data_IF_845643457782
#
_entry.id   IF_845643457782
#
_cell.length_a   1.000
_cell.length_b   1.000
_cell.length_c   1.000
_cell.angle_alpha   90.00
_cell.angle_beta   90.00
_cell.angle_gamma   90.00
#
_symmetry.space_group_name_H-M   'P 1'
#
loop_
_entity.id
_entity.type
_entity.pdbx_description
1 polymer ?
#
# COMPACT_ATOMS: atom_id res chain seq x y z
N UNK A 1 2.29 25.26 22.87
CA UNK A 1 2.11 23.98 23.59
C UNK A 1 3.28 23.34 22.75
N UNK A 2 4.46 23.47 22.37
CA UNK A 2 5.69 23.07 21.77
C UNK A 2 6.66 22.18 22.24
N UNK A 3 6.44 22.43 23.93
CA UNK A 3 7.90 21.89 24.60
C UNK A 3 8.39 21.08 24.93
N UNK A 4 7.57 19.87 24.15
CA UNK A 4 7.70 18.29 24.34
C UNK A 4 8.78 17.85 22.59
N UNK A 5 8.59 19.12 21.85
CA UNK A 5 9.07 18.51 20.47
C UNK A 5 10.03 19.31 20.22
N UNK A 6 11.11 19.68 20.90
CA UNK A 6 12.49 20.46 20.84
C UNK A 6 12.87 20.15 21.92
N UNK A 7 14.31 20.09 21.83
CA UNK A 7 15.13 19.84 23.17
C UNK A 7 15.22 21.25 24.00
N UNK A 8 15.11 20.72 25.48
CA UNK A 8 14.80 21.85 26.20
C UNK A 8 16.18 23.00 26.18
N UNK A 9 17.11 22.28 25.48
CA UNK A 9 18.46 23.14 25.91
C UNK A 9 18.53 24.45 24.55
N UNK A 10 17.28 24.17 23.37
CA UNK A 10 17.45 24.72 22.35
C UNK A 10 16.49 25.87 22.17
N UNK A 11 17.27 27.52 21.81
CA UNK A 11 16.55 28.73 21.87
C UNK A 11 16.07 29.07 20.15
N UNK A 12 15.09 28.09 19.82
CA UNK A 12 14.60 28.19 18.38
C UNK A 12 14.19 29.46 17.74
N UNK A 13 13.86 30.72 18.53
CA UNK A 13 13.61 31.85 18.06
C UNK A 13 15.39 32.73 17.72
N UNK A 14 16.25 32.20 18.23
CA UNK A 14 18.03 32.36 17.89
C UNK A 14 18.44 31.87 17.00
N UNK A 15 17.74 30.67 16.85
CA UNK A 15 18.44 29.94 15.64
C UNK A 15 17.75 29.99 14.57
N UNK A 16 16.89 30.52 14.14
CA UNK A 16 15.98 31.09 13.17
C UNK A 16 16.90 32.37 12.18
N UNK A 17 17.15 33.20 13.59
CA UNK A 17 17.70 34.57 13.65
C UNK A 17 19.09 34.10 12.98
N UNK A 18 20.14 33.04 13.49
CA UNK A 18 21.21 32.84 12.96
C UNK A 18 21.51 32.41 11.17
N UNK A 19 20.02 31.51 11.10
CA UNK A 19 19.99 30.87 9.59
C UNK A 19 19.52 31.51 8.95
N UNK A 20 18.74 32.63 9.10
CA UNK A 20 18.42 33.98 7.94
C UNK A 20 19.77 34.83 7.91
N UNK A 21 21.05 34.89 8.81
CA UNK A 21 22.53 35.47 7.98
C UNK A 21 23.28 34.72 7.79
N UNK A 22 22.84 33.42 7.87
CA UNK A 22 24.05 31.92 7.57
C UNK A 22 24.02 32.16 5.74
N UNK A 23 25.50 32.62 5.56
CA UNK A 23 25.69 32.64 4.07
C UNK A 23 25.94 31.66 3.90
N UNK A 24 26.86 30.46 4.64
CA UNK A 24 26.95 29.37 4.63
C UNK A 24 26.07 28.28 4.31
N UNK A 25 25.00 28.26 4.32
CA UNK A 25 24.46 27.16 3.74
C UNK A 25 24.04 27.41 2.35
N UNK A 26 23.90 25.93 2.26
CA UNK A 26 23.56 25.94 0.06
C UNK A 26 22.57 26.00 0.12
N UNK A 27 22.66 26.68 -1.23
CA UNK A 27 21.36 27.56 -2.21
C UNK A 27 20.27 26.62 -2.52
N UNK A 28 18.98 27.46 -2.28
CA UNK A 28 17.91 26.43 -3.05
C UNK A 28 17.86 26.91 -4.65
N UNK A 29 18.17 25.94 -5.40
CA UNK A 29 18.22 26.09 -6.83
C UNK A 29 16.25 26.24 -7.37
N UNK A 30 16.18 26.67 -8.38
CA UNK A 30 14.87 26.75 -8.75
C UNK A 30 15.09 25.40 -9.73
N UNK A 31 13.51 24.49 -8.53
CA UNK A 31 13.49 23.20 -9.12
C UNK A 31 14.00 22.34 -8.16
N UNK A 32 15.21 22.37 -7.00
CA UNK A 32 14.95 21.30 -5.82
C UNK A 32 14.02 21.23 -5.03
N UNK A 33 13.85 19.73 -4.35
CA UNK A 33 13.31 19.25 -3.45
C UNK A 33 13.51 19.86 -2.49
N UNK A 34 12.61 20.79 -1.85
CA UNK A 34 12.57 20.89 -0.46
C UNK A 34 13.28 20.19 0.57
N UNK A 35 12.83 19.05 0.59
CA UNK A 35 13.27 18.00 1.38
C UNK A 35 14.38 17.87 1.07
N UNK A 36 14.61 17.81 0.04
CA UNK A 36 15.95 16.96 -0.22
C UNK A 36 17.00 18.14 -0.15
N UNK A 37 16.59 19.35 -0.24
CA UNK A 37 17.53 20.74 0.07
C UNK A 37 17.54 20.26 1.70
N UNK A 38 16.55 20.79 2.90
CA UNK A 38 16.71 20.84 4.33
C UNK A 38 17.32 19.64 5.05
N UNK A 39 17.30 18.11 3.68
CA UNK A 39 18.23 17.22 4.43
C UNK A 39 19.59 17.28 4.32
N UNK A 40 20.08 18.38 3.54
CA UNK A 40 21.64 18.36 3.14
C UNK A 40 21.89 20.16 4.68
N UNK A 41 21.35 20.43 4.60
CA UNK A 41 21.29 21.23 5.92
C UNK A 41 21.29 20.68 7.33
N UNK A 42 20.54 19.81 7.44
CA UNK A 42 20.13 18.98 8.83
C UNK A 42 21.51 17.73 9.21
N UNK A 43 22.06 17.87 7.62
CA UNK A 43 23.25 17.16 7.39
C UNK A 43 24.31 17.95 8.06
N UNK A 44 24.63 19.33 8.22
CA UNK A 44 25.78 20.02 8.75
C UNK A 44 25.64 19.86 9.89
N UNK A 45 24.77 19.91 10.82
CA UNK A 45 24.40 19.44 12.54
C UNK A 45 23.85 21.17 12.83
N UNK A 46 23.80 22.25 11.84
CA UNK A 46 23.15 23.46 12.31
C UNK A 46 21.81 23.51 12.91
N UNK A 47 21.89 24.31 13.67
CA UNK A 47 20.15 24.49 13.78
C UNK A 47 19.04 23.62 14.52
N UNK A 48 19.70 22.07 15.88
CA UNK A 48 18.94 21.48 15.88
C UNK A 48 17.40 21.24 16.53
N UNK A 49 16.98 22.97 17.13
CA UNK A 49 15.67 22.91 17.31
C UNK A 49 15.14 23.12 16.18
N UNK A 50 15.34 24.04 15.15
CA UNK A 50 14.98 24.34 13.60
C UNK A 50 14.46 23.13 12.95
N UNK A 51 15.87 22.45 12.67
CA UNK A 51 15.42 21.29 12.31
C UNK A 51 14.62 20.15 12.61
N UNK A 52 14.44 20.13 13.97
CA UNK A 52 13.39 19.63 14.60
C UNK A 52 11.61 20.11 14.44
N UNK A 53 11.64 21.16 14.05
CA UNK A 53 10.33 21.50 13.38
C UNK A 53 9.97 21.68 12.43
N UNK A 54 10.81 21.98 11.46
CA UNK A 54 10.95 21.71 9.91
C UNK A 54 10.58 20.43 9.44
N UNK A 55 11.38 19.45 10.45
CA UNK A 55 10.85 17.86 10.58
C UNK A 55 9.56 17.39 10.39
N UNK A 56 8.79 18.04 11.58
CA UNK A 56 7.47 18.15 11.94
C UNK A 56 6.71 18.69 10.63
N UNK A 57 7.09 19.78 10.08
CA UNK A 57 6.17 20.78 9.42
C UNK A 57 6.22 19.84 8.05
N UNK A 58 7.54 19.68 7.70
CA UNK A 58 7.82 18.78 5.95
C UNK A 58 7.20 17.09 6.10
N UNK A 59 6.99 16.86 6.95
CA UNK A 59 6.55 15.15 7.70
C UNK A 59 4.98 15.15 7.38
N UNK A 60 4.06 16.48 7.29
CA UNK A 60 2.62 16.41 7.13
C UNK A 60 2.38 16.33 5.90
N UNK A 61 3.63 16.97 4.91
CA UNK A 61 3.15 16.90 3.43
C UNK A 61 3.96 15.57 2.63
N UNK A 62 4.73 14.68 3.01
CA UNK A 62 4.96 13.57 3.21
C UNK A 62 4.55 12.31 4.32
N UNK A 63 3.10 12.30 4.23
CA UNK A 63 2.01 11.53 4.31
C UNK A 63 2.29 10.00 3.69
N UNK A 64 2.00 9.11 4.13
CA UNK A 64 1.98 7.84 3.06
C UNK A 64 1.47 8.01 2.21
N UNK A 65 2.61 7.38 0.20
CA UNK A 65 1.51 7.84 -0.39
C UNK A 65 0.49 7.05 -0.94
N UNK A 66 -0.76 7.94 -0.15
CA UNK A 66 -1.86 6.96 0.11
C UNK A 66 -3.01 6.70 -1.21
N UNK A 67 -2.83 7.46 -2.40
CA UNK A 67 -3.59 7.64 -3.58
C UNK A 67 -3.13 6.11 -4.19
N UNK A 68 -1.81 5.43 -4.20
CA UNK A 68 -1.35 3.91 -4.65
C UNK A 68 -1.82 3.26 -3.84
N UNK A 69 -2.10 3.28 -2.22
CA UNK A 69 -2.70 2.34 -1.60
C UNK A 69 -4.45 2.51 -1.75
N UNK A 70 -5.27 3.31 -2.47
CA UNK A 70 -6.48 3.19 -2.62
C UNK A 70 -6.56 2.86 -3.91
N UNK A 71 -6.01 2.84 -4.78
CA UNK A 71 -6.15 2.65 -5.91
C UNK A 71 -5.85 0.54 -6.05
N UNK A 72 -5.10 0.87 -5.09
CA UNK A 72 -4.79 -0.91 -5.49
C UNK A 72 -6.06 -1.75 -3.91
N UNK A 73 -6.83 -0.86 -3.49
CA UNK A 73 -7.41 -1.67 -2.46
C UNK A 73 -9.13 -1.21 -3.25
N UNK A 74 -9.06 -0.48 -4.46
CA UNK A 74 -10.42 -0.63 -5.11
C UNK A 74 -10.13 -1.80 -6.46
N UNK A 75 -8.84 -1.97 -6.76
CA UNK A 75 -9.51 -3.34 -7.57
C UNK A 75 -9.17 -4.85 -6.87
N UNK A 76 -8.41 -4.93 -5.56
CA UNK A 76 -8.97 -5.93 -4.35
C UNK A 76 -10.53 -5.75 -4.04
N UNK A 77 -10.96 -4.80 -3.65
CA UNK A 77 -12.60 -4.89 -3.60
C UNK A 77 -13.62 -4.82 -4.76
N UNK A 78 -13.10 -4.55 -5.99
CA UNK A 78 -13.66 -5.11 -7.40
C UNK A 78 -13.48 -6.14 -7.72
N UNK A 79 -12.74 -6.51 -8.13
CA UNK A 79 -12.01 -7.59 -8.71
C UNK A 79 -12.78 -9.22 -7.77
N UNK A 80 -13.49 -9.67 -8.40
CA UNK A 80 -13.73 -10.97 -8.13
C UNK A 80 -12.98 -12.19 -7.41
N UNK A 81 -11.28 -11.94 -7.81
CA UNK A 81 -10.67 -13.13 -7.76
C UNK A 81 -10.26 -12.77 -6.32
N UNK A 82 -9.33 -12.01 -5.89
CA UNK A 82 -8.86 -11.69 -4.64
C UNK A 82 -9.97 -10.43 -3.39
N UNK A 83 -10.18 -11.51 -2.75
CA UNK A 83 -10.63 -11.46 -1.58
C UNK A 83 -9.97 -11.35 -0.16
N UNK A 84 -9.30 -10.85 -0.18
CA UNK A 84 -8.20 -10.33 0.83
C UNK A 84 -8.66 -9.46 1.75
N UNK A 85 -8.86 -9.79 2.90
CA UNK A 85 -9.29 -9.04 4.07
C UNK A 85 -9.04 -7.53 3.93
N UNK A 86 -9.07 -7.04 4.97
CA UNK A 86 -8.73 -5.17 5.35
C UNK A 86 -7.49 -5.84 6.04
N UNK A 87 -7.67 -6.63 6.73
CA UNK A 87 -6.45 -6.36 7.82
C UNK A 87 -5.07 -6.96 6.98
N UNK A 88 -5.75 -8.33 6.09
CA UNK A 88 -4.39 -8.86 5.28
C UNK A 88 -3.93 -7.48 4.65
N UNK A 89 -4.71 -6.22 3.71
CA UNK A 89 -4.14 -5.34 2.98
C UNK A 89 -3.46 -4.20 3.46
N UNK A 90 -4.11 -3.94 5.30
CA UNK A 90 -3.03 -2.78 5.38
C UNK A 90 -1.93 -3.59 6.18
N UNK A 91 -1.73 -4.92 6.26
CA UNK A 91 -0.37 -5.57 6.76
C UNK A 91 0.40 -5.55 5.79
N UNK A 92 0.06 -5.80 4.56
CA UNK A 92 0.56 -5.79 3.34
C UNK A 92 1.10 -4.06 3.18
N UNK A 93 0.44 -3.61 3.09
CA UNK A 93 0.40 -1.93 2.54
C UNK A 93 1.62 -1.44 4.00
N UNK A 94 1.67 -1.43 5.28
CA UNK A 94 2.71 -1.31 6.60
C UNK A 94 3.59 -1.73 5.96
N UNK A 95 3.76 -3.45 5.57
CA UNK A 95 5.11 -3.85 5.57
C UNK A 95 6.13 -2.88 4.36
N UNK A 96 5.11 -2.60 3.08
CA UNK A 96 5.61 -2.10 2.04
C UNK A 96 5.84 -0.93 2.07
N UNK A 97 5.68 -0.09 3.15
CA UNK A 97 5.77 1.29 3.61
C UNK A 97 7.25 1.01 4.04
N UNK A 98 7.31 0.43 5.19
CA UNK A 98 8.41 0.54 6.42
C UNK A 98 9.60 -0.15 5.16
N UNK A 99 9.70 -1.05 4.54
CA UNK A 99 10.71 -1.10 3.42
C UNK A 99 10.94 0.02 2.57
N UNK A 100 10.05 0.63 2.15
CA UNK A 100 10.14 1.60 0.85
C UNK A 100 10.75 2.86 1.94
N UNK A 101 10.32 3.15 3.06
CA UNK A 101 11.07 4.05 4.14
C UNK A 101 12.46 3.68 4.39
N UNK A 102 12.61 2.98 4.96
CA UNK A 102 13.58 2.42 5.24
C UNK A 102 14.78 1.93 3.54
N UNK A 103 14.41 2.58 2.72
CA UNK A 103 15.41 1.80 1.70
C UNK A 103 15.85 0.51 1.94
N UNK A 104 15.22 -0.45 2.45
CA UNK A 104 15.51 -1.93 2.72
C UNK A 104 15.61 -3.06 1.87
N UNK A 105 15.74 -3.69 1.74
CA UNK A 105 14.86 -5.20 1.18
C UNK A 105 14.64 -5.73 2.04
N UNK A 106 13.88 -6.70 1.89
CA UNK A 106 13.29 -7.52 3.07
C UNK A 106 13.98 -8.49 3.65
N UNK A 107 14.60 -8.78 2.05
CA UNK A 107 16.15 -9.37 2.94
C UNK A 107 16.89 -9.15 3.61
N UNK A 108 17.37 -7.97 3.38
CA UNK A 108 17.78 -7.04 4.22
C UNK A 108 17.70 -6.78 5.58
N UNK A 109 16.32 -6.36 5.78
CA UNK A 109 15.38 -6.20 7.30
C UNK A 109 15.86 -7.68 8.26
N UNK A 110 15.29 -8.50 7.21
CA UNK A 110 15.04 -10.26 8.34
C UNK A 110 17.20 -10.72 7.77
N UNK A 111 17.79 -10.18 7.45
CA UNK A 111 19.01 -10.92 7.66
C UNK A 111 19.48 -10.83 9.03
N UNK A 112 19.55 -12.42 8.90
CA UNK A 112 20.88 -12.71 10.46
C UNK A 112 22.07 -12.68 9.95
N UNK A 113 22.63 -11.98 11.31
CA UNK A 113 24.26 -11.94 10.96
C UNK A 113 25.11 -12.82 11.25
N UNK A 114 25.01 -13.99 11.64
CA UNK A 114 25.27 -15.64 11.58
C UNK A 114 24.39 -16.73 11.84
N UNK A 115 24.10 -17.34 10.35
CA UNK A 115 22.88 -18.12 9.61
C UNK A 115 22.69 -19.07 11.07
N UNK A 116 23.95 -19.73 11.37
CA UNK A 116 23.80 -21.06 12.54
C UNK A 116 23.72 -20.42 13.55
N UNK A 117 24.57 -19.22 14.34
CA UNK A 117 24.86 -18.93 15.93
C UNK A 117 23.89 -18.05 15.99
N UNK A 118 23.38 -17.22 15.51
CA UNK A 118 22.04 -16.23 16.01
C UNK A 118 20.90 -16.72 16.30
N UNK A 119 20.17 -16.31 16.77
CA UNK A 119 18.69 -16.75 17.69
C UNK A 119 17.75 -16.71 16.66
N UNK A 120 17.12 -17.61 16.60
CA UNK A 120 15.98 -17.86 15.44
C UNK A 120 14.90 -16.92 16.58
N UNK A 121 14.20 -16.45 16.09
CA UNK A 121 12.28 -15.55 16.60
C UNK A 121 11.47 -17.27 16.31
N UNK A 122 11.45 -18.01 17.60
CA UNK A 122 10.90 -18.66 17.82
C UNK A 122 9.31 -18.24 17.46
N UNK A 123 9.05 -17.01 17.88
CA UNK A 123 7.41 -16.71 18.13
C UNK A 123 6.97 -16.06 16.43
N UNK A 124 8.08 -15.68 16.06
CA UNK A 124 7.91 -15.23 14.24
C UNK A 124 7.60 -16.95 13.42
N UNK A 125 8.80 -17.73 13.84
CA UNK A 125 8.40 -18.95 13.42
C UNK A 125 6.77 -19.98 13.43
N UNK A 126 6.42 -19.37 14.79
CA UNK A 126 5.29 -20.37 15.34
C UNK A 126 4.09 -19.57 14.28
N UNK A 127 4.23 -18.25 14.67
CA UNK A 127 2.91 -17.57 13.70
C UNK A 127 3.17 -18.16 12.43
N UNK A 128 4.33 -17.56 11.48
CA UNK A 128 4.64 -18.31 10.44
C UNK A 128 3.50 -19.79 10.19
N UNK A 129 4.12 -20.69 10.48
CA UNK A 129 3.35 -22.10 10.92
C UNK A 129 2.24 -22.64 10.92
N UNK A 130 1.46 -21.06 12.40
CA UNK A 130 -0.09 -21.57 12.39
C UNK A 130 -0.83 -20.51 11.72
N UNK A 131 -0.28 -19.04 11.24
CA UNK A 131 -1.25 -18.24 9.91
C UNK A 131 -2.07 -19.00 9.34
N UNK A 132 -1.91 -19.90 8.43
CA UNK A 132 -3.00 -20.45 7.53
C UNK A 132 -3.85 -21.34 8.39
N UNK A 133 -3.53 -22.23 9.72
CA UNK A 133 -4.70 -23.10 10.12
C UNK A 133 -5.20 -21.61 10.90
N UNK A 134 -4.69 -20.22 11.37
CA UNK A 134 -5.30 -19.22 12.45
C UNK A 134 -6.20 -18.94 11.49
N UNK A 135 -6.13 -18.45 9.72
CA UNK A 135 -6.82 -18.08 8.77
C UNK A 135 -8.45 -18.96 8.45
N UNK A 136 -8.19 -20.07 8.09
CA UNK A 136 -9.07 -20.74 7.95
C UNK A 136 -9.99 -21.08 9.24
N UNK A 137 -10.18 -21.08 10.58
CA UNK A 137 -10.28 -21.14 11.70
C UNK A 137 -11.26 -19.24 11.74
N UNK A 138 -10.80 -18.78 11.31
CA UNK A 138 -11.13 -17.49 11.57
C UNK A 138 -12.45 -17.21 10.44
N UNK A 139 -12.08 -17.94 9.27
CA UNK A 139 -13.21 -17.69 8.18
C UNK A 139 -14.42 -18.34 8.63
N UNK A 140 -13.96 -19.66 9.24
CA UNK A 140 -14.92 -20.63 9.53
C UNK A 140 -16.18 -20.21 10.84
N UNK A 141 -15.36 -19.43 11.69
CA UNK A 141 -16.24 -18.68 12.76
C UNK A 141 -16.45 -17.50 12.10
N UNK A 142 -16.11 -16.73 11.09
CA UNK A 142 -17.04 -15.71 10.62
C UNK A 142 -18.40 -16.11 9.54
N UNK A 143 -18.12 -17.38 9.05
CA UNK A 143 -19.39 -17.60 8.27
C UNK A 143 -20.52 -18.04 9.45
N UNK A 144 -19.69 -19.00 10.93
CA UNK A 144 -20.80 -19.03 11.63
C UNK A 144 -21.34 -18.09 12.45
N UNK A 145 -21.19 -16.69 12.81
CA UNK A 145 -21.31 -15.62 13.14
C UNK A 145 -22.26 -14.94 12.30
N UNK A 146 -22.38 -15.15 10.48
CA UNK A 146 -22.90 -14.50 9.64
C UNK A 146 -24.28 -15.40 9.95
N UNK A 147 -24.35 -16.94 9.57
CA UNK A 147 -25.60 -17.67 10.07
C UNK A 147 -26.52 -17.43 11.32
N UNK A 148 -25.43 -17.55 12.34
CA UNK A 148 -26.23 -17.01 13.55
C UNK A 148 -26.72 -15.48 13.52
N UNK A 149 -26.52 -15.17 13.07
CA UNK A 149 -26.93 -13.28 13.08
C UNK A 149 -28.33 -13.41 12.20
N UNK A 150 -28.28 -14.54 11.12
CA UNK A 150 -29.34 -14.39 9.93
C UNK A 150 -30.64 -14.83 10.44
N UNK A 151 -29.83 -16.14 11.32
CA UNK A 151 -30.99 -17.25 12.16
C UNK A 151 -31.79 -15.49 13.58
N UNK A 152 -30.86 -14.93 14.15
CA UNK A 152 -31.08 -14.02 15.17
C UNK A 152 -31.94 -13.04 14.71
N UNK A 153 -31.91 -12.39 13.85
CA UNK A 153 -32.82 -11.14 13.06
C UNK A 153 -34.01 -11.76 12.03
N UNK A 154 -34.16 -12.95 12.11
CA UNK A 154 -34.76 -13.43 10.87
C UNK A 154 -34.79 -13.28 9.85
N UNK A 155 -33.40 -12.48 9.45
CA UNK A 155 -33.36 -11.92 8.04
C UNK A 155 -33.32 -13.27 7.02
N UNK A 156 -34.63 -13.43 5.93
CA UNK A 156 -34.63 -13.99 4.94
C UNK A 156 -33.79 -13.54 4.15
N UNK A 157 -32.59 -14.83 3.48
CA UNK A 157 -31.34 -13.99 2.85
C UNK A 157 -31.94 -12.93 1.61
N UNK A 158 -31.08 -12.03 1.51
CA UNK A 158 -31.25 -10.97 0.66
C UNK A 158 -30.73 -11.48 -0.80
N UNK A 159 -31.92 -12.37 -1.12
CA UNK A 159 -31.78 -13.50 -2.44
C UNK A 159 -31.69 -12.49 -3.60
N UNK A 160 -33.02 -11.40 -3.42
CA UNK A 160 -33.23 -10.47 -4.79
C UNK A 160 -31.73 -9.62 -5.18
N UNK A 161 -31.35 -9.17 -4.39
CA UNK A 161 -29.90 -8.14 -4.53
C UNK A 161 -28.79 -8.85 -4.63
N UNK A 162 -28.43 -10.07 -4.08
CA UNK A 162 -27.14 -11.19 -4.08
C UNK A 162 -27.52 -12.17 -5.47
N UNK A 163 -29.22 -12.27 -5.72
CA UNK A 163 -29.11 -13.14 -7.07
C UNK A 163 -29.28 -11.86 -8.35
N UNK A 164 -29.58 -10.90 -8.08
CA UNK A 164 -29.82 -9.88 -8.86
C UNK A 164 -28.30 -9.97 -9.18
N UNK A 165 -27.17 -9.45 -8.48
CA UNK A 165 -25.72 -9.13 -8.95
C UNK A 165 -25.00 -10.48 -9.06
N UNK A 166 -25.20 -11.62 -8.67
CA UNK A 166 -24.65 -12.80 -9.59
C UNK A 166 -25.77 -12.72 -10.81
N UNK A 167 -26.66 -12.63 -11.92
CA UNK A 167 -27.13 -12.84 -12.41
C UNK A 167 -26.58 -11.61 -13.56
N UNK A 168 -26.55 -10.18 -12.84
CA UNK A 168 -25.46 -9.16 -13.46
C UNK A 168 -24.21 -9.70 -14.24
N UNK A 169 -23.77 -10.39 -12.74
CA UNK A 169 -22.32 -10.81 -13.48
C UNK A 169 -21.91 -11.70 -13.86
N UNK A 170 -22.85 -13.09 -14.27
CA UNK A 170 -22.84 -13.97 -15.07
C UNK A 170 -23.49 -13.54 -17.03
N UNK A 171 -24.45 -12.73 -16.63
CA UNK A 171 -24.12 -11.95 -18.50
C UNK A 171 -23.36 -11.18 -18.43
N UNK A 172 -22.35 -10.08 -17.90
CA UNK A 172 -21.14 -9.89 -18.32
C UNK A 172 -20.86 -10.61 -18.77
N UNK A 173 -19.94 -11.66 -17.92
CA UNK A 173 -18.98 -13.14 -18.26
C UNK A 173 -19.53 -13.48 -19.41
N UNK A 174 -20.65 -14.10 -19.95
CA UNK A 174 -21.02 -14.34 -21.46
C UNK A 174 -21.01 -13.01 -22.27
N UNK A 175 -21.27 -11.86 -22.28
CA UNK A 175 -21.16 -10.55 -22.83
C UNK A 175 -19.08 -10.21 -22.98
N UNK A 176 -18.25 -10.76 -21.95
CA UNK A 176 -17.24 -10.88 -22.49
C UNK A 176 -17.04 -11.76 -23.16
N UNK A 177 -17.43 -13.08 -22.91
CA UNK A 177 -16.54 -14.49 -23.93
C UNK A 177 -17.47 -13.84 -25.31
N UNK A 178 -18.68 -13.69 -25.59
CA UNK A 178 -19.03 -13.54 -26.81
C UNK A 178 -17.84 -12.30 -27.91
N UNK A 179 -17.89 -11.29 -26.44
CA UNK A 179 -17.02 -10.11 -27.56
C UNK A 179 -15.54 -10.82 -28.14
N UNK A 180 -14.77 -11.32 -27.34
CA UNK A 180 -13.73 -12.25 -27.42
C UNK A 180 -13.78 -12.96 -28.65
N UNK A 181 -15.05 -13.74 -28.92
CA UNK A 181 -15.13 -14.79 -29.82
C UNK A 181 -15.19 -13.86 -31.06
N UNK A 182 -16.29 -12.65 -31.15
CA UNK A 182 -16.70 -11.69 -32.43
C UNK A 182 -14.99 -11.28 -33.11
N UNK A 183 -14.20 -11.01 -31.68
CA UNK A 183 -12.85 -10.20 -32.34
C UNK A 183 -12.23 -11.57 -32.84
N UNK A 184 -11.58 -13.08 -32.57
CA UNK A 184 -11.54 -13.97 -33.36
C UNK A 184 -11.85 -14.21 -34.28
N UNK A 185 -13.27 -14.02 -34.73
CA UNK A 185 -13.74 -14.47 -35.68
C UNK A 185 -13.50 -13.50 -36.97
N UNK A 186 -13.50 -11.63 -36.63
CA UNK A 186 -12.92 -10.68 -37.55
C UNK A 186 -11.43 -11.07 -37.68
N UNK A 187 -10.48 -11.20 -36.80
CA UNK A 187 -9.28 -11.64 -37.14
C UNK A 187 -9.10 -12.82 -38.06
N UNK A 188 -9.71 -14.24 -38.09
CA UNK A 188 -9.51 -15.02 -38.84
C UNK A 188 -9.99 -14.64 -40.76
N UNK A 189 -11.08 -13.64 -40.53
CA UNK A 189 -12.02 -13.21 -42.37
C UNK A 189 -11.13 -12.25 -42.90
N UNK A 190 -10.62 -11.32 -42.18
CA UNK A 190 -9.30 -10.32 -42.37
C UNK A 190 -8.31 -11.32 -43.13
N UNK A 191 -7.40 -12.43 -42.57
CA UNK A 191 -6.37 -12.69 -42.95
C UNK A 191 -7.09 -13.52 -44.34
N UNK A 192 -8.00 -14.45 -43.89
CA UNK A 192 -9.01 -14.79 -45.49
C UNK A 192 -8.35 -13.87 -46.50
N UNK A 193 -9.42 -12.98 -46.16
CA UNK A 193 -9.12 -11.92 -47.15
C UNK A 193 -7.87 -11.48 -47.86
N UNK A 194 -6.75 -11.31 -46.94
CA UNK A 194 -5.76 -11.41 -47.17
C UNK A 194 -4.99 -12.29 -47.95
N UNK A 195 -5.10 -13.70 -47.34
CA UNK A 195 -4.39 -14.36 -48.35
C UNK A 195 -5.52 -14.89 -49.43
N UNK A 196 -6.34 -14.19 -49.94
CA UNK A 196 -7.40 -14.35 -51.27
C UNK A 196 -6.74 -13.22 -52.00
N UNK A 197 -6.35 -11.81 -51.91
CA UNK A 197 -5.77 -11.10 -52.37
C UNK A 197 -4.35 -11.40 -52.61
N UNK A 198 -3.47 -12.16 -51.65
CA UNK A 198 -1.91 -12.53 -52.15
C UNK A 198 -1.91 -13.62 -53.44
N UNK A 199 -3.18 -14.77 -53.80
CA UNK A 199 -3.48 -15.32 -54.47
C UNK A 199 -3.55 -14.53 -56.20
N UNK A 200 -3.99 -13.26 -56.29
CA UNK A 200 -4.50 -12.99 -57.33
C UNK A 200 -3.58 -12.00 -58.15
#
# INVERSE_FOLDING_TARGET
MMGHLVPPECDVPLEVLKFNVDHTLPLYLDGDSMVTWWANIMATGKYPGLNHVVKGGLSIFHGPMVESSFSAMGDIITQKSTKMSMATFNAIQTTKYVLKSRCQTAIQMFKRENVKLSTVDKALCKNIRTAGTKDKTRRKQALLKKKERQEEFGCQPITSAEQSRKIAVEKDRQAHVRHRAAQKRKKALELLVQAKKAKK
#
